data_IF_199994185115
#
_entry.id   IF_199994185115
#
_cell.length_a   1.000
_cell.length_b   1.000
_cell.length_c   1.000
_cell.angle_alpha   90.00
_cell.angle_beta   90.00
_cell.angle_gamma   90.00
#
_symmetry.space_group_name_H-M   'P 1'
#
loop_
_entity.id
_entity.type
_entity.pdbx_description
1 polymer ?
#
# COMPACT_ATOMS: atom_id res chain seq x y z
N UNK A 1 -37.01 -3.47 -15.86
CA UNK A 1 -36.27 -4.03 -17.13
C UNK A 1 -34.66 -4.48 -15.88
N UNK A 2 -34.99 -5.62 -16.02
CA UNK A 2 -33.53 -6.67 -15.17
C UNK A 2 -32.40 -6.63 -16.23
N UNK A 3 -31.43 -5.49 -15.98
CA UNK A 3 -30.26 -5.68 -16.75
C UNK A 3 -29.83 -7.03 -16.72
N UNK A 4 -28.97 -7.81 -18.20
CA UNK A 4 -28.19 -8.61 -18.36
C UNK A 4 -26.94 -8.34 -17.58
N UNK A 5 -26.53 -8.81 -16.19
CA UNK A 5 -25.35 -8.46 -15.72
C UNK A 5 -24.49 -9.27 -16.08
N UNK A 6 -24.86 -10.51 -16.91
CA UNK A 6 -23.87 -11.38 -17.44
C UNK A 6 -22.90 -10.99 -18.45
N UNK A 7 -23.79 -10.45 -19.34
CA UNK A 7 -23.44 -9.93 -21.16
C UNK A 7 -22.23 -8.04 -20.74
N UNK A 8 -22.90 -7.80 -19.40
CA UNK A 8 -22.06 -6.55 -18.97
C UNK A 8 -20.78 -6.97 -18.99
N UNK A 9 -20.64 -7.87 -17.93
CA UNK A 9 -19.70 -8.39 -17.03
C UNK A 9 -18.50 -9.33 -18.30
N UNK A 10 -19.19 -9.94 -19.24
CA UNK A 10 -18.50 -10.38 -20.24
C UNK A 10 -17.85 -9.09 -21.07
N UNK A 11 -18.86 -8.22 -21.60
CA UNK A 11 -18.39 -6.98 -22.63
C UNK A 11 -17.24 -6.39 -21.82
N UNK A 12 -17.08 -5.70 -20.50
CA UNK A 12 -15.73 -5.90 -19.41
C UNK A 12 -15.02 -6.75 -19.97
N UNK A 13 -14.66 -7.98 -19.34
CA UNK A 13 -13.68 -8.77 -19.50
C UNK A 13 -13.59 -8.56 -21.09
N UNK A 14 -13.86 -8.78 -21.85
CA UNK A 14 -13.35 -8.83 -23.55
C UNK A 14 -12.67 -7.73 -23.60
N UNK A 15 -13.37 -6.13 -22.96
CA UNK A 15 -12.50 -5.00 -23.34
C UNK A 15 -11.66 -4.65 -22.78
N UNK A 16 -11.13 -5.55 -21.35
CA UNK A 16 -10.04 -5.74 -20.70
C UNK A 16 -8.67 -6.70 -21.28
N UNK A 17 -9.26 -7.58 -21.87
CA UNK A 17 -8.61 -8.47 -22.72
C UNK A 17 -7.73 -7.75 -23.72
N UNK A 18 -8.43 -6.91 -24.72
CA UNK A 18 -7.80 -6.25 -25.81
C UNK A 18 -6.69 -4.93 -25.81
N UNK A 19 -7.53 -4.35 -24.71
CA UNK A 19 -6.40 -3.35 -23.79
C UNK A 19 -5.27 -3.51 -23.35
N UNK A 20 -5.41 -4.98 -22.74
CA UNK A 20 -3.99 -6.07 -21.99
C UNK A 20 -3.13 -6.10 -23.25
N UNK A 21 -3.30 -6.64 -23.93
CA UNK A 21 -1.96 -7.17 -25.43
C UNK A 21 -1.74 -6.02 -25.99
N UNK A 22 -2.24 -4.81 -26.10
CA UNK A 22 -1.12 -3.89 -27.04
C UNK A 22 -0.74 -3.51 -26.31
N UNK A 23 -0.87 -2.79 -24.46
CA UNK A 23 0.05 -2.77 -23.75
C UNK A 23 0.89 -3.13 -23.54
N UNK A 24 1.03 -4.54 -23.27
CA UNK A 24 1.27 -5.61 -23.21
C UNK A 24 2.69 -5.41 -24.27
N UNK A 25 2.45 -5.96 -25.61
CA UNK A 25 2.83 -5.78 -26.67
C UNK A 25 3.84 -4.39 -26.89
N UNK A 26 3.58 -3.47 -26.47
CA UNK A 26 4.46 -1.76 -26.53
C UNK A 26 5.50 -1.60 -25.07
N UNK A 27 5.10 -2.53 -23.96
CA UNK A 27 5.72 -2.37 -22.84
C UNK A 27 7.45 -3.71 -22.99
N UNK A 28 6.89 -5.10 -24.04
CA UNK A 28 7.99 -5.67 -24.49
C UNK A 28 8.71 -4.66 -25.48
N UNK A 29 8.48 -4.03 -26.53
CA UNK A 29 8.67 -2.88 -27.13
C UNK A 29 10.13 -2.29 -26.77
N UNK A 30 9.44 -1.58 -25.88
CA UNK A 30 10.04 -0.54 -24.60
C UNK A 30 11.63 -1.09 -24.16
N UNK A 31 11.32 -2.18 -23.88
CA UNK A 31 12.30 -3.37 -23.09
C UNK A 31 13.24 -4.11 -23.87
N UNK A 32 12.45 -4.19 -25.49
CA UNK A 32 13.91 -4.18 -26.45
C UNK A 32 14.70 -2.87 -26.64
N UNK A 33 14.08 -2.19 -27.41
CA UNK A 33 14.64 -1.07 -27.25
C UNK A 33 15.85 -0.39 -26.35
N UNK A 34 15.86 -0.46 -25.01
CA UNK A 34 16.48 -0.78 -23.96
C UNK A 34 17.90 -1.42 -23.66
N UNK A 35 17.52 -3.18 -24.32
CA UNK A 35 18.22 -4.21 -24.26
C UNK A 35 19.09 -3.54 -25.63
N UNK A 36 19.02 -3.01 -26.87
CA UNK A 36 19.15 -2.52 -27.37
C UNK A 36 20.33 -1.18 -27.73
N UNK A 37 20.02 -0.60 -26.37
CA UNK A 37 21.14 0.31 -26.04
C UNK A 37 20.48 1.66 -26.81
N UNK A 38 19.11 1.38 -27.32
CA UNK A 38 18.33 2.78 -28.08
C UNK A 38 17.79 2.76 -26.86
N UNK A 39 18.26 4.10 -26.21
CA UNK A 39 17.89 4.52 -24.89
C UNK A 39 16.88 6.02 -25.19
N UNK A 40 16.72 6.84 -26.21
CA UNK A 40 16.00 7.67 -26.33
C UNK A 40 14.54 7.06 -26.63
N UNK A 41 14.59 6.51 -27.74
CA UNK A 41 13.75 5.43 -28.29
C UNK A 41 13.11 4.59 -27.26
N UNK A 42 13.49 4.40 -26.08
CA UNK A 42 13.09 3.51 -24.86
C UNK A 42 12.29 4.31 -23.76
N UNK A 43 12.82 5.47 -23.81
CA UNK A 43 12.83 6.66 -22.72
C UNK A 43 11.39 6.53 -23.88
N UNK A 44 11.04 7.43 -24.49
CA UNK A 44 9.86 7.89 -25.25
C UNK A 44 8.30 6.88 -25.40
N UNK A 45 8.83 5.29 -25.95
CA UNK A 45 7.99 4.33 -24.99
C UNK A 45 7.69 4.33 -24.10
N UNK A 46 8.63 4.67 -23.28
CA UNK A 46 8.04 4.08 -21.82
C UNK A 46 7.25 5.42 -21.18
N UNK A 47 7.22 6.38 -21.60
CA UNK A 47 6.61 7.62 -21.32
C UNK A 47 5.13 7.77 -21.92
N UNK A 48 5.27 7.48 -23.50
CA UNK A 48 3.73 7.00 -23.82
C UNK A 48 3.05 5.97 -22.86
N UNK A 49 3.48 4.79 -22.61
CA UNK A 49 2.86 4.01 -22.11
C UNK A 49 2.47 4.18 -20.59
N UNK A 50 3.22 5.61 -20.04
CA UNK A 50 3.19 5.77 -18.50
C UNK A 50 1.61 6.90 -18.64
N UNK A 51 1.78 8.00 -19.90
CA UNK A 51 0.66 8.23 -20.12
C UNK A 51 -0.44 7.91 -20.54
N UNK A 52 -0.81 6.74 -21.72
CA UNK A 52 -1.62 6.72 -22.71
C UNK A 52 -2.55 5.52 -21.72
N UNK A 53 -1.90 4.56 -20.65
CA UNK A 53 -2.24 3.76 -19.85
C UNK A 53 -2.74 4.30 -18.66
N UNK A 54 -2.56 5.43 -18.83
CA UNK A 54 -3.43 6.23 -17.75
C UNK A 54 -5.31 5.51 -17.57
N UNK A 55 -6.04 5.44 -18.57
CA UNK A 55 -7.17 5.41 -19.03
C UNK A 55 -7.57 3.53 -19.20
N UNK A 56 -6.70 3.11 -19.00
CA UNK A 56 -6.67 1.62 -19.34
C UNK A 56 -6.63 0.91 -18.28
N UNK A 57 -8.26 0.87 -17.53
CA UNK A 57 -7.64 0.01 -16.56
C UNK A 57 -7.06 -1.29 -16.50
N UNK A 58 -7.05 -2.61 -17.29
CA UNK A 58 -6.12 -3.37 -16.92
C UNK A 58 -4.76 -2.88 -16.57
N UNK A 59 -4.10 -1.87 -17.14
CA UNK A 59 -2.86 -1.50 -17.47
C UNK A 59 -2.31 -0.43 -16.62
N UNK A 60 -3.22 -0.34 -15.41
CA UNK A 60 -3.38 0.86 -14.60
C UNK A 60 -2.26 0.69 -13.18
N UNK A 61 -2.43 -1.00 -12.70
CA UNK A 61 -1.45 -1.48 -12.38
C UNK A 61 0.30 -1.18 -12.82
N UNK A 62 0.11 -2.15 -13.92
CA UNK A 62 1.53 -2.29 -14.72
C UNK A 62 2.39 -1.23 -14.82
N UNK A 63 1.41 -0.03 -15.40
CA UNK A 63 1.87 1.01 -15.31
C UNK A 63 2.71 1.96 -14.02
N UNK A 64 1.83 1.86 -13.23
CA UNK A 64 2.69 1.99 -11.73
C UNK A 64 3.54 1.01 -10.92
N UNK A 65 3.50 0.04 -11.94
CA UNK A 65 4.95 -1.00 -11.51
C UNK A 65 5.70 -1.15 -12.32
N UNK A 66 5.51 -1.25 -13.11
CA UNK A 66 6.81 -2.62 -14.29
C UNK A 66 7.16 -1.15 -15.26
N UNK A 67 5.90 -0.04 -15.68
CA UNK A 67 6.74 1.08 -16.34
C UNK A 67 8.00 1.56 -15.60
N UNK A 68 7.16 2.13 -14.27
CA UNK A 68 8.31 2.58 -13.38
C UNK A 68 9.59 2.55 -13.31
N UNK A 69 9.40 1.18 -12.86
CA UNK A 69 10.74 0.58 -12.20
C UNK A 69 11.55 0.18 -13.52
N UNK A 70 11.04 -0.09 -14.95
CA UNK A 70 12.07 -0.54 -15.86
C UNK A 70 12.09 1.10 -16.34
N UNK A 71 11.54 2.22 -16.40
CA UNK A 71 12.06 3.68 -16.22
C UNK A 71 13.61 3.93 -15.74
N UNK A 72 13.20 3.78 -13.93
CA UNK A 72 14.33 3.85 -13.11
C UNK A 72 15.44 3.00 -12.96
N UNK A 73 15.57 2.26 -13.50
CA UNK A 73 16.81 1.26 -14.14
C UNK A 73 17.45 1.77 -15.11
N UNK A 74 16.62 2.23 -16.19
CA UNK A 74 17.03 3.18 -17.26
C UNK A 74 17.67 4.07 -17.11
N UNK A 75 17.13 5.31 -15.73
CA UNK A 75 17.62 6.13 -15.45
C UNK A 75 19.28 6.03 -14.65
N UNK A 76 19.48 4.55 -14.32
CA UNK A 76 20.91 4.77 -14.16
C UNK A 76 22.20 4.65 -14.91
N UNK A 77 21.49 4.23 -16.21
CA UNK A 77 22.49 4.14 -16.97
C UNK A 77 22.14 5.47 -18.38
N UNK A 78 21.41 5.79 -18.63
CA UNK A 78 20.78 6.98 -19.11
C UNK A 78 19.88 7.73 -18.53
N UNK A 79 20.65 9.02 -17.38
CA UNK A 79 20.18 10.10 -16.75
C UNK A 79 18.84 10.86 -17.43
N UNK A 80 18.87 11.33 -18.86
CA UNK A 80 17.62 11.78 -19.41
C UNK A 80 15.94 11.05 -18.53
N UNK A 81 16.17 9.45 -18.58
CA UNK A 81 15.07 8.67 -17.91
C UNK A 81 14.84 8.89 -16.39
N UNK A 82 15.81 8.99 -15.77
CA UNK A 82 15.67 9.45 -14.18
C UNK A 82 14.67 10.93 -14.17
N UNK A 83 15.41 12.02 -15.27
CA UNK A 83 14.57 13.53 -15.48
C UNK A 83 13.82 13.31 -15.48
N UNK A 84 12.93 11.89 -16.61
CA UNK A 84 11.37 12.17 -16.88
C UNK A 84 11.00 11.85 -15.69
N UNK A 85 11.17 11.16 -14.83
CA UNK A 85 10.30 10.31 -13.50
C UNK A 85 10.38 11.61 -12.62
N UNK A 86 11.66 11.97 -12.81
CA UNK A 86 11.46 13.50 -11.24
C UNK A 86 10.52 14.59 -11.86
N UNK A 87 10.60 14.95 -13.11
CA UNK A 87 9.47 15.95 -13.79
C UNK A 87 7.95 15.20 -13.62
N UNK A 88 7.71 13.98 -13.80
CA UNK A 88 6.21 13.54 -13.58
C UNK A 88 6.20 13.83 -11.95
N UNK A 89 6.71 13.50 -11.03
CA UNK A 89 7.07 13.74 -9.72
C UNK A 89 6.40 15.15 -9.33
N UNK A 90 7.09 15.79 -10.01
CA UNK A 90 7.72 17.03 -9.27
C UNK A 90 5.40 18.14 -10.31
N UNK A 91 5.24 17.65 -11.44
CA UNK A 91 4.55 18.11 -11.88
C UNK A 91 2.78 17.43 -11.43
N UNK A 92 2.93 16.25 -10.38
CA UNK A 92 2.39 15.38 -9.60
C UNK A 92 2.24 16.74 -8.25
N UNK A 93 3.06 16.81 -7.79
CA UNK A 93 3.55 17.42 -6.25
C UNK A 93 2.46 18.86 -6.69
N UNK A 94 3.23 19.79 -7.84
CA UNK A 94 2.84 20.94 -7.86
C UNK A 94 1.12 20.92 -8.30
N UNK A 95 0.43 19.77 -8.98
CA UNK A 95 -0.85 20.04 -9.11
C UNK A 95 -1.86 19.61 -7.52
N UNK A 96 -1.29 18.65 -6.94
CA UNK A 96 -1.44 18.04 -5.55
C UNK A 96 -1.33 19.45 -4.51
N UNK A 97 -0.26 20.55 -4.62
CA UNK A 97 0.09 21.98 -4.04
C UNK A 97 -1.26 22.40 -4.02
N UNK A 98 -1.63 22.91 -5.72
CA UNK A 98 -2.69 23.59 -6.03
C UNK A 98 -3.86 22.95 -5.64
N UNK A 99 -4.43 21.69 -4.68
CA UNK A 99 -5.34 21.15 -4.53
C UNK A 99 -6.42 20.76 -5.98
N UNK A 100 -5.81 20.21 -7.00
CA UNK A 100 -6.38 20.14 -8.54
C UNK A 100 -5.50 18.61 -8.50
N UNK A 101 -5.58 18.15 -7.81
CA UNK A 101 -5.30 16.13 -8.03
C UNK A 101 -6.59 15.60 -7.49
N UNK A 102 -6.95 14.31 -8.94
CA UNK A 102 -7.51 13.53 -8.05
C UNK A 102 -7.41 12.71 -7.86
N UNK A 103 -8.23 11.42 -7.10
CA UNK A 103 -7.62 10.07 -6.72
C UNK A 103 -6.03 9.38 -7.47
N UNK A 104 -6.50 9.66 -8.53
CA UNK A 104 -5.05 8.73 -9.65
C UNK A 104 -3.72 9.60 -10.12
N UNK A 105 -4.06 11.31 -9.90
CA UNK A 105 -2.81 11.77 -9.48
C UNK A 105 -1.56 11.17 -8.68
N UNK A 106 -2.83 11.24 -7.18
CA UNK A 106 -2.26 11.22 -6.16
C UNK A 106 -1.56 9.33 -5.77
N UNK A 107 -1.91 8.59 -6.42
CA UNK A 107 -1.48 7.09 -6.68
C UNK A 107 -0.05 7.00 -7.57
N UNK A 108 -0.35 7.87 -8.42
CA UNK A 108 0.86 7.95 -9.27
C UNK A 108 2.02 8.68 -8.90
N UNK A 109 1.31 10.06 -8.12
CA UNK A 109 2.77 10.69 -7.18
C UNK A 109 2.86 9.48 -6.14
N UNK A 110 2.50 9.08 -5.24
CA UNK A 110 3.25 7.76 -4.42
C UNK A 110 3.65 6.60 -5.36
N UNK A 111 3.76 6.21 -6.30
CA UNK A 111 4.40 5.05 -6.80
C UNK A 111 5.66 6.04 -7.85
N UNK A 112 5.69 7.32 -8.46
CA UNK A 112 7.11 7.78 -8.59
C UNK A 112 7.62 7.85 -7.16
N UNK A 113 7.16 8.11 -6.32
CA UNK A 113 8.32 8.70 -4.84
C UNK A 113 8.52 7.33 -4.92
N UNK A 114 8.21 5.97 -4.86
CA UNK A 114 9.01 5.00 -4.29
C UNK A 114 9.99 4.69 -5.67
N UNK A 115 9.90 4.48 -6.59
CA UNK A 115 11.21 4.93 -8.02
C UNK A 115 12.15 5.98 -7.90
N UNK A 116 11.72 6.76 -7.11
CA UNK A 116 12.78 8.29 -7.16
C UNK A 116 13.49 8.35 -5.80
N UNK A 117 12.51 8.26 -4.81
CA UNK A 117 13.33 8.73 -3.36
C UNK A 117 12.10 8.66 -2.57
N UNK A 118 12.20 7.54 -1.63
CA UNK A 118 11.14 6.80 -1.19
C UNK A 118 10.72 7.94 0.29
N UNK A 119 11.93 8.83 0.36
CA UNK A 119 11.64 9.98 1.85
C UNK A 119 10.99 11.13 1.03
N UNK A 120 10.64 11.06 -0.30
CA UNK A 120 10.07 12.40 -0.37
C UNK A 120 9.06 12.97 -0.21
N UNK A 121 7.91 11.82 0.29
CA UNK A 121 6.43 12.28 0.45
C UNK A 121 6.29 12.41 1.54
N UNK A 122 6.99 12.47 2.41
CA UNK A 122 7.46 12.95 3.75
C UNK A 122 7.98 14.16 3.67
N UNK A 123 8.86 14.39 2.88
CA UNK A 123 9.61 16.20 3.13
C UNK A 123 8.24 16.68 2.02
N UNK A 124 7.48 16.55 1.21
CA UNK A 124 6.48 16.96 0.39
C UNK A 124 5.35 17.78 1.30
N UNK A 125 5.25 16.57 2.43
CA UNK A 125 4.32 16.62 3.49
C UNK A 125 4.90 17.80 4.49
N UNK A 126 6.14 17.88 5.14
CA UNK A 126 6.45 18.95 5.90
C UNK A 126 7.06 20.03 4.95
N UNK A 127 7.10 19.85 3.76
CA UNK A 127 7.43 21.75 2.54
C UNK A 127 5.70 21.84 3.29
N UNK A 128 4.62 21.09 2.88
CA UNK A 128 3.27 21.59 2.73
C UNK A 128 2.69 22.51 4.71
N UNK A 129 2.83 21.41 5.34
CA UNK A 129 3.15 21.84 7.14
C UNK A 129 3.98 22.86 7.06
N UNK A 130 5.13 23.53 6.58
CA UNK A 130 5.34 24.77 7.10
C UNK A 130 5.67 26.05 5.93
N UNK A 131 4.34 25.93 5.22
CA UNK A 131 3.93 26.88 4.41
C UNK A 131 3.10 27.80 5.18
N UNK A 132 3.33 29.55 4.67
CA UNK A 132 2.42 30.36 5.27
C UNK A 132 0.87 30.17 5.06
N UNK A 133 0.54 30.19 4.36
CA UNK A 133 -0.75 30.22 3.82
C UNK A 133 -1.05 28.32 3.31
N UNK A 134 -1.03 27.53 3.74
CA UNK A 134 -0.73 26.15 3.68
C UNK A 134 -2.85 25.73 3.82
N UNK A 135 -2.81 24.84 2.69
CA UNK A 135 -4.15 24.48 2.50
C UNK A 135 -4.53 23.17 3.72
N UNK A 136 -5.01 23.58 4.57
CA UNK A 136 -5.24 22.46 5.20
C UNK A 136 -5.82 21.00 4.84
N UNK A 137 -6.74 21.30 3.75
CA UNK A 137 -7.34 20.46 2.87
C UNK A 137 -6.52 19.30 2.45
N UNK A 138 -5.62 19.94 1.31
CA UNK A 138 -4.48 19.28 1.15
C UNK A 138 -3.37 18.37 1.61
N UNK A 139 -2.87 19.12 2.84
CA UNK A 139 -2.59 18.28 3.86
C UNK A 139 -2.78 17.30 4.79
N UNK A 140 -4.38 17.59 4.60
CA UNK A 140 -5.52 16.26 5.46
C UNK A 140 -4.92 15.36 4.45
N UNK A 141 -5.36 15.65 3.00
CA UNK A 141 -5.35 14.78 1.97
C UNK A 141 -3.79 13.94 1.84
N UNK A 142 -2.82 14.62 1.91
CA UNK A 142 -1.05 14.10 1.82
C UNK A 142 -1.18 13.08 2.97
N UNK A 143 -1.25 13.46 4.25
CA UNK A 143 -1.08 12.96 5.26
C UNK A 143 -1.86 11.66 5.57
N UNK A 144 -3.59 11.50 5.16
CA UNK A 144 -3.96 10.21 4.45
C UNK A 144 -3.13 9.77 3.44
N UNK A 145 -2.32 10.01 2.57
CA UNK A 145 -1.86 9.14 2.08
C UNK A 145 -0.59 8.08 2.51
N UNK A 146 0.58 9.31 3.55
CA UNK A 146 1.64 9.07 3.77
C UNK A 146 1.33 8.42 5.51
N UNK A 147 0.26 8.11 6.26
CA UNK A 147 0.19 7.48 7.30
C UNK A 147 1.03 6.96 7.73
N UNK A 148 0.85 5.63 7.14
CA UNK A 148 1.81 4.32 7.76
C UNK A 148 3.27 5.03 8.10
N UNK A 149 3.67 5.43 6.71
CA UNK A 149 5.17 6.28 7.14
C UNK A 149 5.15 7.12 8.24
N UNK A 150 4.45 8.10 8.28
CA UNK A 150 4.57 8.89 9.61
C UNK A 150 4.60 8.05 11.11
N UNK A 151 3.58 6.87 10.98
CA UNK A 151 3.58 6.03 11.95
C UNK A 151 5.53 5.85 12.31
N UNK A 152 5.58 5.24 10.77
CA UNK A 152 7.33 4.58 11.30
C UNK A 152 8.33 5.44 11.71
N UNK A 153 8.25 6.60 11.82
CA UNK A 153 8.69 7.60 11.65
C UNK A 153 8.47 7.78 13.41
N UNK A 154 7.56 7.62 14.16
CA UNK A 154 7.04 7.50 15.25
C UNK A 154 6.53 9.30 15.51
N UNK A 155 5.78 9.86 14.31
CA UNK A 155 5.16 11.27 14.51
C UNK A 155 3.47 10.83 14.87
N UNK A 156 3.50 10.12 15.61
CA UNK A 156 2.08 9.54 16.78
C UNK A 156 0.88 10.76 16.72
N UNK A 157 1.41 11.41 17.18
CA UNK A 157 1.15 13.35 17.27
C UNK A 157 0.09 13.48 16.55
N UNK A 158 0.28 13.39 15.50
CA UNK A 158 -0.42 13.87 14.48
C UNK A 158 -1.60 13.27 13.67
N UNK A 159 -2.22 12.05 14.79
CA UNK A 159 -3.08 11.78 14.74
C UNK A 159 -4.17 11.59 15.83
N UNK A 160 -5.30 12.07 15.32
CA UNK A 160 -6.74 12.10 16.75
C UNK A 160 -7.33 10.00 16.43
N UNK A 161 -7.81 10.29 17.45
CA UNK A 161 -8.24 8.81 17.89
C UNK A 161 -9.50 8.07 16.97
N UNK A 162 -9.78 9.59 16.30
CA UNK A 162 -11.06 9.63 15.27
C UNK A 162 -10.73 8.77 13.87
N UNK A 163 -9.12 9.93 14.02
CA UNK A 163 -8.53 9.15 12.45
C UNK A 163 -7.94 7.47 12.26
N UNK A 164 -7.62 7.28 13.87
CA UNK A 164 -7.00 5.74 13.66
C UNK A 164 -8.43 5.40 13.18
N UNK A 165 -9.38 5.37 13.85
CA UNK A 165 -11.01 4.66 13.77
C UNK A 165 -11.08 5.02 12.40
N UNK A 166 -10.83 5.83 12.02
CA UNK A 166 -11.51 5.66 10.07
C UNK A 166 -10.61 4.83 9.46
N UNK A 167 -8.94 5.20 9.78
CA UNK A 167 -8.54 4.24 9.21
C UNK A 167 -8.87 2.59 9.29
N UNK A 168 -9.19 2.34 10.52
CA UNK A 168 -9.44 0.82 10.89
C UNK A 168 -11.12 0.42 10.25
N UNK A 169 -11.40 1.36 10.02
CA UNK A 169 -12.75 0.98 9.25
C UNK A 169 -12.58 0.82 7.54
N UNK A 170 -11.70 1.80 7.32
CA UNK A 170 -11.16 1.36 5.99
C UNK A 170 -10.39 0.31 5.14
N UNK A 171 -9.89 -0.13 6.16
CA UNK A 171 -8.67 -1.47 6.33
C UNK A 171 -9.95 -2.92 6.43
N UNK A 172 -11.45 -2.70 7.21
CA UNK A 172 -11.99 -3.79 7.67
C UNK A 172 -12.86 -3.47 5.97
N UNK A 173 -13.23 -2.63 5.50
CA UNK A 173 -14.16 -2.83 4.59
C UNK A 173 -13.03 -2.97 3.06
N UNK A 174 -11.58 -2.75 3.06
CA UNK A 174 -11.01 -3.25 1.92
C UNK A 174 -11.28 -4.79 2.10
N UNK A 175 -10.44 -5.10 3.53
CA UNK A 175 -10.12 -6.88 3.51
C UNK A 175 -11.91 -7.65 3.67
N UNK A 176 -12.31 -7.39 4.12
CA UNK A 176 -13.90 -7.79 4.26
C UNK A 176 -14.14 -8.32 3.17
N UNK A 177 -14.53 -7.95 1.70
CA UNK A 177 -15.12 -8.79 0.76
C UNK A 177 -13.68 -9.58 0.28
N UNK A 178 -12.93 -9.90 0.55
CA UNK A 178 -11.50 -10.89 -0.11
C UNK A 178 -11.31 -12.11 1.25
N UNK A 179 -11.72 -11.72 2.85
CA UNK A 179 -10.29 -12.42 3.86
C UNK A 179 -12.14 -13.25 4.48
N UNK A 180 -13.12 -11.80 4.32
CA UNK A 180 -14.35 -12.59 4.77
C UNK A 180 -14.70 -14.10 4.74
N UNK A 181 -14.97 -15.22 5.59
CA UNK A 181 -15.55 -16.42 5.35
C UNK A 181 -16.73 -16.11 4.41
N UNK A 182 -17.33 -15.67 4.30
CA UNK A 182 -19.01 -15.27 3.71
C UNK A 182 -18.95 -14.06 2.78
N UNK A 183 -17.29 -14.00 2.45
CA UNK A 183 -16.96 -12.89 0.98
C UNK A 183 -17.56 -13.01 -0.32
N UNK A 184 -17.94 -11.79 -0.48
CA UNK A 184 -19.39 -11.76 -2.05
C UNK A 184 -17.99 -12.40 -2.97
N UNK A 185 -16.92 -11.66 -3.12
CA UNK A 185 -15.91 -11.97 -4.12
C UNK A 185 -15.20 -13.82 -4.37
N UNK A 186 -15.83 -14.28 -3.31
CA UNK A 186 -15.59 -15.55 -2.97
C UNK A 186 -16.62 -16.40 -4.02
N UNK A 187 -17.98 -15.87 -3.27
CA UNK A 187 -19.15 -16.30 -3.94
C UNK A 187 -19.21 -16.46 -5.45
N UNK A 188 -19.10 -15.34 -5.89
CA UNK A 188 -18.67 -14.58 -6.98
C UNK A 188 -17.78 -15.32 -8.23
N UNK A 189 -16.45 -14.99 -7.65
CA UNK A 189 -15.24 -15.08 -8.18
C UNK A 189 -14.21 -16.50 -7.72
N UNK A 190 -15.10 -17.91 -7.75
CA UNK A 190 -14.26 -18.46 -6.38
C UNK A 190 -12.73 -18.95 -6.92
N UNK A 191 -12.33 -18.48 -8.71
CA UNK A 191 -10.89 -19.07 -9.06
C UNK A 191 -9.85 -17.77 -8.75
N UNK A 192 -10.34 -16.83 -8.74
CA UNK A 192 -9.49 -15.67 -8.15
C UNK A 192 -9.02 -15.65 -6.60
N UNK A 193 -9.53 -16.89 -5.77
CA UNK A 193 -8.93 -17.12 -4.92
C UNK A 193 -8.29 -18.42 -4.62
N UNK A 194 -8.12 -19.28 -5.54
CA UNK A 194 -7.27 -20.31 -5.91
C UNK A 194 -5.89 -19.10 -6.59
N UNK A 195 -5.54 -18.26 -6.75
CA UNK A 195 -4.79 -17.66 -6.76
C UNK A 195 -3.85 -17.56 -4.95
N UNK A 196 -3.18 -18.57 -4.22
CA UNK A 196 -2.92 -18.74 -2.95
C UNK A 196 -2.68 -17.22 -2.32
N UNK A 197 -1.44 -16.76 -3.31
CA UNK A 197 -0.77 -15.48 -3.52
C UNK A 197 -1.77 -14.82 -3.24
N UNK A 198 -3.16 -14.13 -3.36
CA UNK A 198 -3.85 -12.68 -3.44
C UNK A 198 -4.32 -13.23 -2.27
N UNK A 199 -5.31 -14.14 -1.37
CA UNK A 199 -5.32 -13.91 -0.76
C UNK A 199 -4.44 -14.16 0.48
N UNK A 200 -3.30 -14.47 0.68
CA UNK A 200 -1.94 -14.02 1.75
C UNK A 200 -1.74 -12.86 1.58
N UNK A 201 -1.50 -12.18 0.39
CA UNK A 201 -0.98 -11.10 0.60
C UNK A 201 -1.85 -10.20 1.20
N UNK A 202 -3.36 -9.85 0.24
CA UNK A 202 -4.17 -8.89 1.38
C UNK A 202 -4.47 -9.19 2.58
N UNK A 203 -4.20 -10.27 3.27
CA UNK A 203 -4.25 -11.01 4.77
C UNK A 203 -2.40 -10.42 5.33
N UNK A 204 -1.59 -10.33 4.86
CA UNK A 204 -0.39 -9.97 5.18
C UNK A 204 -0.57 -8.15 4.86
N UNK A 205 -1.29 -7.74 4.25
CA UNK A 205 -1.68 -6.05 4.26
C UNK A 205 -2.23 -5.44 5.36
N UNK A 206 -3.47 -6.55 5.06
CA UNK A 206 -4.12 -6.42 6.64
C UNK A 206 -3.44 -6.02 8.16
N UNK A 207 -2.73 -7.27 8.02
CA UNK A 207 -2.51 -7.22 9.68
C UNK A 207 -1.20 -6.15 9.51
N UNK A 208 -0.47 -6.06 8.38
CA UNK A 208 0.62 -4.87 8.69
C UNK A 208 -0.11 -3.50 8.83
N UNK A 209 -1.06 -3.29 8.52
CA UNK A 209 -1.75 -1.75 8.62
C UNK A 209 -2.64 -1.80 10.00
N UNK A 210 -3.23 -3.00 10.07
CA UNK A 210 -3.55 -2.94 11.95
C UNK A 210 -2.51 -2.61 12.70
N UNK A 211 -1.01 -3.87 12.57
CA UNK A 211 -0.28 -3.14 13.36
C UNK A 211 0.62 -1.93 13.48
N UNK A 212 0.58 -1.07 12.41
CA UNK A 212 1.15 0.08 12.42
C UNK A 212 -0.33 0.86 13.35
N UNK A 213 -1.90 1.05 13.08
CA UNK A 213 -2.42 1.27 13.89
C UNK A 213 -2.47 1.08 15.29
N UNK A 214 -2.10 -0.19 15.58
CA UNK A 214 -2.04 -0.51 17.44
C UNK A 214 -0.61 0.18 17.33
N UNK A 215 0.74 0.50 17.07
CA UNK A 215 1.72 1.29 17.61
C UNK A 215 1.56 2.33 17.48
N UNK A 216 0.53 3.26 16.47
CA UNK A 216 0.26 4.72 16.81
C UNK A 216 -0.55 4.41 18.42
N UNK A 217 -1.75 3.60 18.41
CA UNK A 217 -2.87 3.87 19.46
C UNK A 217 -2.24 3.77 20.75
N UNK A 218 -1.13 2.80 20.39
CA UNK A 218 -0.24 2.11 22.02
C UNK A 218 0.23 3.71 22.65
N UNK A 219 1.16 4.45 22.16
CA UNK A 219 2.18 5.88 21.76
C UNK A 219 0.85 7.20 22.46
N UNK A 220 0.08 7.10 22.07
CA UNK A 220 -0.97 7.96 22.48
C UNK A 220 -2.00 7.29 23.41
N UNK A 221 -1.49 6.00 23.87
CA UNK A 221 -2.09 5.83 25.06
C UNK A 221 -3.88 5.39 25.12
N UNK A 222 -4.46 5.20 23.72
CA UNK A 222 -5.48 4.78 23.46
C UNK A 222 -5.65 3.18 23.13
N UNK A 223 -5.71 2.74 24.55
CA UNK A 223 -6.00 1.28 24.64
C UNK A 223 -7.31 0.27 23.64
N UNK A 224 -8.59 1.58 23.85
CA UNK A 224 -9.68 1.19 23.39
C UNK A 224 -9.44 0.76 21.39
N UNK A 225 -8.64 1.47 21.11
CA UNK A 225 -8.26 1.99 19.26
C UNK A 225 -7.73 0.21 19.00
N UNK A 226 -6.31 0.19 20.21
CA UNK A 226 -4.83 -1.11 19.93
C UNK A 226 -5.43 -2.23 20.10
N UNK A 227 -7.39 -2.45 21.00
CA UNK A 227 -7.81 -3.78 21.22
C UNK A 227 -8.73 -3.83 19.69
N UNK A 228 -8.95 -2.83 19.42
CA UNK A 228 -9.97 -3.24 17.80
C UNK A 228 -9.28 -3.22 16.88
N UNK A 229 -7.93 -2.90 16.50
CA UNK A 229 -7.13 -2.78 15.42
C UNK A 229 -6.37 -4.82 15.67
N UNK A 230 -5.64 -5.22 16.68
CA UNK A 230 -5.28 -6.71 17.11
C UNK A 230 -6.97 -7.24 16.90
N UNK A 231 -7.62 -7.11 17.52
CA UNK A 231 -8.95 -8.04 17.21
C UNK A 231 -9.47 -7.77 15.85
N UNK A 232 -8.97 -6.90 14.81
CA UNK A 232 -9.43 -6.56 13.38
C UNK A 232 -8.34 -7.76 13.07
N UNK A 233 -7.04 -7.52 13.02
CA UNK A 233 -6.36 -8.37 11.93
C UNK A 233 -6.16 -9.91 12.62
N UNK A 234 -6.41 -10.80 14.36
CA UNK A 234 -6.96 -11.73 14.17
C UNK A 234 -8.00 -12.40 13.91
N UNK A 235 -9.39 -11.88 13.42
CA UNK A 235 -10.37 -12.45 13.08
C UNK A 235 -10.00 -12.52 11.52
N UNK A 236 -9.11 -12.19 10.80
CA UNK A 236 -9.09 -12.50 9.35
C UNK A 236 -7.82 -13.85 9.55
N UNK A 237 -6.47 -13.57 10.90
CA UNK A 237 -5.81 -14.45 10.38
C UNK A 237 -5.10 -14.43 12.16
N UNK A 238 -5.30 -15.79 12.38
CA UNK A 238 -4.79 -16.03 13.77
C UNK A 238 -3.32 -16.80 14.08
N UNK A 239 -2.39 -16.18 13.18
CA UNK A 239 -0.66 -16.52 13.44
C UNK A 239 0.19 -16.33 14.29
N UNK A 240 1.29 -16.94 14.30
CA UNK A 240 2.19 -16.43 14.91
C UNK A 240 2.72 -15.25 14.24
N UNK A 241 2.68 -15.28 13.20
CA UNK A 241 3.00 -14.17 12.25
C UNK A 241 2.12 -12.91 12.40
N UNK A 242 1.20 -13.18 12.66
CA UNK A 242 0.23 -11.82 12.99
C UNK A 242 0.61 -11.07 14.36
N UNK A 243 0.64 -11.99 15.48
CA UNK A 243 1.01 -12.00 16.58
C UNK A 243 2.42 -10.81 16.41
N UNK A 244 3.44 -11.64 15.93
CA UNK A 244 4.74 -11.02 15.64
C UNK A 244 4.61 -9.30 15.54
N UNK A 245 4.21 -9.18 14.52
CA UNK A 245 3.89 -7.82 13.86
C UNK A 245 2.98 -6.70 15.23
N UNK A 246 2.42 -7.27 15.97
CA UNK A 246 1.65 -6.56 17.32
C UNK A 246 2.58 -6.44 18.33
N UNK A 247 3.36 -7.68 18.39
CA UNK A 247 4.59 -7.30 19.73
C UNK A 247 5.68 -6.50 18.85
N UNK A 248 5.80 -6.50 17.51
CA UNK A 248 6.92 -5.61 17.41
C UNK A 248 6.39 -4.19 17.41
N UNK A 249 5.13 -4.05 17.02
CA UNK A 249 4.32 -2.81 17.65
C UNK A 249 4.36 -2.03 18.68
N UNK A 250 4.21 -2.95 19.85
CA UNK A 250 4.03 -2.87 21.07
C UNK A 250 5.58 -2.06 21.76
N UNK A 251 6.51 -3.09 20.89
CA UNK A 251 7.38 -3.13 21.45
C UNK A 251 8.37 -1.26 20.78
N UNK A 252 7.94 -1.25 19.53
CA UNK A 252 8.52 0.31 18.91
C UNK A 252 7.78 1.68 19.16
N UNK A 253 6.70 1.48 20.09
CA UNK A 253 6.19 2.27 21.29
C UNK A 253 6.15 2.55 22.21
N UNK A 254 7.35 1.69 22.68
CA UNK A 254 8.21 1.20 24.03
C UNK A 254 7.53 1.00 24.99
N UNK A 255 6.55 0.22 24.54
CA UNK A 255 5.77 -0.61 25.59
C UNK A 255 5.81 -2.04 25.88
N UNK A 256 7.00 -2.34 26.27
CA UNK A 256 7.30 -3.65 26.93
C UNK A 256 5.93 -4.74 27.51
N UNK A 257 5.55 -3.76 28.12
CA UNK A 257 4.54 -4.81 29.51
C UNK A 257 3.40 -4.90 28.27
N UNK A 258 2.77 -4.22 27.06
CA UNK A 258 2.08 -4.82 26.08
C UNK A 258 2.21 -5.50 25.21
N UNK A 259 3.78 -5.55 25.03
CA UNK A 259 4.39 -6.89 24.18
C UNK A 259 4.51 -7.98 24.78
N UNK A 260 4.85 -8.29 26.20
CA UNK A 260 4.69 -9.05 26.98
C UNK A 260 3.14 -10.15 27.01
N UNK A 261 2.41 -8.95 27.02
CA UNK A 261 1.09 -9.32 27.24
C UNK A 261 0.70 -10.16 25.75
N UNK A 262 1.33 -9.90 24.93
CA UNK A 262 0.87 -10.37 23.44
C UNK A 262 1.36 -12.02 23.44
N UNK A 263 2.45 -11.79 23.88
CA UNK A 263 3.29 -13.05 23.83
C UNK A 263 2.51 -13.91 25.25
N UNK A 264 2.11 -13.55 26.24
CA UNK A 264 1.64 -14.35 26.92
C UNK A 264 0.06 -14.39 26.69
N UNK A 265 -0.56 -14.36 25.67
CA UNK A 265 -2.04 -14.18 25.11
C UNK A 265 -1.97 -15.15 23.92
N UNK A 266 -0.75 -15.21 22.93
CA UNK A 266 0.10 -16.10 22.15
C UNK A 266 -0.14 -17.46 22.77
N UNK A 267 0.76 -17.13 23.77
CA UNK A 267 1.25 -18.66 24.15
C UNK A 267 -0.29 -19.37 24.55
N UNK A 268 -1.05 -18.77 25.16
CA UNK A 268 -2.26 -19.55 25.60
C UNK A 268 -3.39 -19.92 24.64
N UNK A 269 -3.20 -19.51 23.35
CA UNK A 269 -4.16 -19.43 21.89
C UNK A 269 -3.70 -19.54 20.98
N UNK A 270 -2.32 -19.89 20.69
CA UNK A 270 -1.72 -20.19 19.37
C UNK A 270 -1.43 -21.69 19.20
N UNK A 271 -1.47 -22.66 18.12
CA UNK A 271 -0.92 -23.73 18.50
C UNK A 271 1.11 -23.66 18.27
N UNK A 272 1.87 -24.86 19.05
CA UNK A 272 2.79 -24.77 19.50
C UNK A 272 3.86 -24.23 17.90
N UNK A 273 3.48 -24.49 17.01
CA UNK A 273 3.99 -23.98 15.36
C UNK A 273 4.17 -22.51 15.54
N UNK A 274 2.99 -22.01 15.76
CA UNK A 274 3.05 -21.01 15.35
C UNK A 274 3.19 -20.17 16.39
N UNK A 275 3.47 -20.23 17.92
CA UNK A 275 4.03 -20.03 18.68
C UNK A 275 5.66 -19.94 18.94
N UNK A 276 6.13 -20.94 18.41
CA UNK A 276 7.43 -20.58 18.18
C UNK A 276 7.77 -19.92 16.88
N UNK A 277 7.16 -19.31 15.86
CA UNK A 277 7.57 -18.85 15.07
C UNK A 277 7.33 -16.84 15.42
N UNK A 278 6.09 -16.61 16.84
CA UNK A 278 6.46 -15.73 17.56
C UNK A 278 7.36 -15.58 18.45
N UNK A 279 8.06 -16.85 18.80
CA UNK A 279 9.34 -16.59 19.96
C UNK A 279 10.34 -16.32 19.02
N UNK A 280 10.45 -16.40 17.95
CA UNK A 280 11.81 -15.80 16.77
C UNK A 280 12.12 -14.31 17.13
N UNK A 281 10.60 -13.87 16.88
CA UNK A 281 10.74 -12.50 16.67
C UNK A 281 10.56 -11.36 18.20
N UNK A 282 10.28 -12.45 19.46
CA UNK A 282 10.55 -12.01 21.02
C UNK A 282 11.73 -12.25 21.49
N UNK A 283 12.48 -13.03 21.40
CA UNK A 283 13.98 -13.38 20.94
C UNK A 283 15.06 -12.29 20.63
N UNK A 284 14.53 -11.57 19.33
CA UNK A 284 15.37 -10.44 18.63
C UNK A 284 14.87 -9.36 19.19
N UNK A 285 13.91 -9.38 20.18
CA UNK A 285 13.40 -8.04 20.76
C UNK A 285 14.21 -7.47 21.92
N UNK A 286 14.78 -9.25 22.34
CA UNK A 286 15.48 -9.66 23.86
C UNK A 286 14.04 -9.14 25.02
N UNK A 287 12.77 -10.28 24.46
CA UNK A 287 11.38 -10.70 25.89
C UNK A 287 11.51 -11.80 26.04
N UNK A 288 11.15 -11.88 26.69
CA UNK A 288 11.37 -13.26 27.55
C UNK A 288 10.16 -14.17 27.05
N UNK A 289 9.91 -15.09 27.34
CA UNK A 289 9.03 -16.24 27.21
C UNK A 289 8.08 -16.14 28.02
#
# INVERSE_FOLDING_TARGET
>A
MIENWSEKIKELSDSWGAGSEKHCAALENARALARESKFEDALTAYSKLFEEGRDTSPFIGARLSYVLSDMAELGKVYEPALRALLNFREAHEQSIRLGQSDDLVREEWTALCQYTDVNRQIEFYDSLESEPNKNEEVITIVRRIIWHELIERKRYDEFSPSELATFLKAIAQYAGPTLSPNSILKKAMPEMLDFPDFSESIAKQTIQQCAAIYECAIGLNKQSIAKKALKLATYYERTGRAYSFFVNAAYRAGNNSNAQKLIDEAKSTLPENEFKTLMYTAEKLGLEP
#
